data_IF_614363836193
#
_entry.id   IF_614363836193
#
_cell.length_a   1.000
_cell.length_b   1.000
_cell.length_c   1.000
_cell.angle_alpha   90.00
_cell.angle_beta   90.00
_cell.angle_gamma   90.00
#
_symmetry.space_group_name_H-M   'P 1'
#
loop_
_entity.id
_entity.type
_entity.pdbx_description
1 polymer ?
#
# COMPACT_ATOMS: atom_id res chain seq x y z
N UNK A 1 -37.60 24.18 -33.25
CA UNK A 1 -37.42 22.96 -31.83
C UNK A 1 -35.82 22.85 -31.79
N UNK A 2 -34.82 23.30 -32.72
CA UNK A 2 -33.37 22.81 -32.17
C UNK A 2 -32.60 23.44 -30.87
N UNK A 3 -33.42 24.33 -29.98
CA UNK A 3 -32.85 25.32 -29.33
C UNK A 3 -32.61 24.39 -28.13
N UNK A 4 -33.49 24.22 -27.46
CA UNK A 4 -33.38 23.06 -26.21
C UNK A 4 -32.41 22.06 -26.03
N UNK A 5 -32.21 21.63 -27.13
CA UNK A 5 -30.84 20.23 -27.24
C UNK A 5 -30.10 20.28 -26.42
N UNK A 6 -29.20 21.76 -27.24
CA UNK A 6 -27.88 21.97 -26.94
C UNK A 6 -27.64 22.87 -25.64
N UNK A 7 -28.48 23.24 -25.14
CA UNK A 7 -28.79 23.51 -23.18
C UNK A 7 -28.52 22.53 -22.76
N UNK A 8 -29.24 21.60 -22.36
CA UNK A 8 -28.75 20.83 -21.85
C UNK A 8 -27.48 19.40 -22.11
N UNK A 9 -27.18 19.65 -23.30
CA UNK A 9 -25.61 19.10 -23.38
C UNK A 9 -24.53 19.81 -22.35
N UNK A 10 -24.77 21.07 -22.53
CA UNK A 10 -23.95 22.25 -21.56
C UNK A 10 -23.93 22.04 -20.31
N UNK A 11 -25.11 21.80 -19.39
CA UNK A 11 -25.46 21.40 -18.51
C UNK A 11 -24.84 20.10 -17.77
N UNK A 12 -24.73 18.85 -18.75
CA UNK A 12 -24.32 17.89 -18.61
C UNK A 12 -22.83 18.25 -18.54
N UNK A 13 -22.06 18.57 -19.65
CA UNK A 13 -20.52 18.87 -19.83
C UNK A 13 -20.19 19.93 -18.85
N UNK A 14 -20.80 20.84 -18.31
CA UNK A 14 -20.22 21.62 -16.74
C UNK A 14 -20.23 20.45 -15.55
N UNK A 15 -21.76 19.89 -15.42
CA UNK A 15 -21.69 18.95 -14.33
C UNK A 15 -20.18 17.64 -14.72
N UNK A 16 -19.83 17.17 -15.69
CA UNK A 16 -18.74 16.48 -15.96
C UNK A 16 -17.63 17.51 -15.60
N UNK A 17 -17.23 18.13 -15.91
CA UNK A 17 -15.72 19.43 -16.08
C UNK A 17 -16.37 19.45 -14.41
N UNK A 18 -16.85 19.85 -13.81
CA UNK A 18 -17.15 20.08 -12.06
C UNK A 18 -16.64 18.91 -11.17
N UNK A 19 -17.26 17.56 -11.65
CA UNK A 19 -17.37 16.62 -11.41
C UNK A 19 -15.36 16.09 -10.98
N UNK A 20 -15.09 16.05 -12.55
CA UNK A 20 -13.70 15.90 -12.79
C UNK A 20 -12.76 16.68 -11.95
N UNK A 21 -12.99 18.08 -12.09
CA UNK A 21 -12.34 19.33 -11.15
C UNK A 21 -12.56 19.01 -9.63
N UNK A 22 -13.54 18.93 -8.97
CA UNK A 22 -13.96 18.16 -7.73
C UNK A 22 -12.61 16.89 -7.62
N UNK A 23 -12.67 16.07 -8.36
CA UNK A 23 -12.02 14.99 -8.12
C UNK A 23 -10.48 15.30 -8.12
N UNK A 24 -10.11 15.95 -9.31
CA UNK A 24 -8.42 16.81 -8.68
C UNK A 24 -8.16 17.30 -7.83
N UNK A 25 -9.10 17.96 -6.78
CA UNK A 25 -8.67 18.71 -5.51
C UNK A 25 -8.87 17.77 -4.27
N UNK A 26 -9.17 16.61 -4.41
CA UNK A 26 -9.02 15.67 -3.20
C UNK A 26 -7.55 15.08 -3.11
N UNK A 27 -6.79 15.83 -2.76
CA UNK A 27 -5.47 15.41 -2.45
C UNK A 27 -5.46 15.40 -0.80
N UNK A 28 -5.44 14.39 0.14
CA UNK A 28 -5.87 14.73 1.40
C UNK A 28 -4.04 15.44 1.69
N UNK A 29 -4.09 16.97 2.41
CA UNK A 29 -2.95 17.52 2.75
C UNK A 29 -2.83 16.52 3.80
N UNK A 30 -2.06 15.54 4.32
CA UNK A 30 -1.18 15.25 5.25
C UNK A 30 -0.31 16.19 5.43
N UNK A 31 -0.43 16.81 6.60
CA UNK A 31 0.62 17.40 7.07
C UNK A 31 2.04 16.61 7.27
N UNK A 32 2.75 16.13 6.71
CA UNK A 32 3.96 15.43 6.41
C UNK A 32 4.59 15.65 7.21
N UNK A 33 5.26 14.86 8.76
CA UNK A 33 6.19 15.32 9.58
C UNK A 33 7.72 15.57 8.89
N UNK A 34 8.48 16.33 9.16
CA UNK A 34 9.97 16.53 8.75
C UNK A 34 10.47 14.69 8.50
N UNK A 35 10.62 14.60 7.37
CA UNK A 35 11.38 13.01 7.09
C UNK A 35 13.13 13.52 7.18
N UNK A 36 13.63 14.34 6.86
CA UNK A 36 14.97 14.82 6.70
C UNK A 36 15.47 14.73 8.27
N UNK A 37 16.44 14.11 8.65
CA UNK A 37 17.07 14.47 9.84
C UNK A 37 19.00 14.59 9.81
N UNK A 38 19.12 15.47 8.87
CA UNK A 38 20.73 15.54 8.25
C UNK A 38 21.84 16.14 9.55
N UNK A 39 22.07 15.41 10.88
CA UNK A 39 22.91 15.65 12.25
C UNK A 39 24.24 15.93 11.23
N UNK A 40 24.75 15.28 10.04
CA UNK A 40 25.67 15.48 9.88
C UNK A 40 26.03 16.36 8.74
N UNK A 41 24.98 17.08 8.38
CA UNK A 41 24.69 18.56 7.51
C UNK A 41 25.52 18.25 5.99
N UNK A 42 25.62 16.93 5.52
CA UNK A 42 26.10 16.19 4.39
C UNK A 42 25.09 17.07 2.91
N UNK A 43 24.20 17.15 3.38
CA UNK A 43 23.03 17.33 2.36
C UNK A 43 22.49 19.29 2.16
N UNK A 44 22.70 19.22 0.55
CA UNK A 44 22.47 20.71 0.64
C UNK A 44 20.60 20.76 0.69
N UNK A 45 20.46 22.14 0.91
CA UNK A 45 18.90 22.18 0.95
C UNK A 45 18.25 21.55 -0.24
N UNK A 46 18.52 21.53 -1.28
CA UNK A 46 17.80 21.23 -3.08
C UNK A 46 18.13 20.07 -2.51
N UNK A 47 18.92 18.90 -2.40
CA UNK A 47 19.36 17.63 -1.81
C UNK A 47 17.82 17.10 -1.12
N UNK A 48 17.83 17.97 0.20
CA UNK A 48 16.91 17.85 0.98
C UNK A 48 15.55 17.59 0.85
N UNK A 49 15.18 18.65 -0.10
CA UNK A 49 13.78 19.60 -0.85
C UNK A 49 14.01 17.82 -1.67
N UNK A 50 14.77 17.31 -2.65
CA UNK A 50 14.77 15.81 -3.67
C UNK A 50 13.96 14.80 -2.66
N UNK A 51 15.11 14.41 -1.62
CA UNK A 51 14.57 13.89 -0.98
C UNK A 51 13.37 13.42 -0.27
N UNK A 52 13.05 14.38 0.24
CA UNK A 52 11.66 14.69 1.10
C UNK A 52 10.63 14.91 0.15
N UNK A 53 10.34 14.64 -1.31
CA UNK A 53 9.90 14.65 -2.16
C UNK A 53 9.11 13.01 -2.44
N UNK A 54 10.67 12.48 -3.12
CA UNK A 54 10.39 11.14 -3.05
C UNK A 54 10.34 10.57 -1.87
N UNK A 55 10.26 10.43 -0.56
CA UNK A 55 9.88 10.43 0.40
C UNK A 55 8.67 10.30 0.88
N UNK A 56 8.22 11.51 0.36
CA UNK A 56 6.41 11.88 0.49
C UNK A 56 5.58 11.12 -0.59
N UNK A 57 6.34 10.66 -1.82
CA UNK A 57 5.61 10.11 -2.47
C UNK A 57 4.97 9.00 -2.28
N UNK A 58 6.23 7.74 -1.78
CA UNK A 58 6.40 6.26 -0.96
C UNK A 58 5.38 6.51 0.10
N UNK A 59 5.38 7.03 0.47
CA UNK A 59 4.99 7.76 2.12
C UNK A 59 2.86 7.43 1.54
N UNK A 60 2.82 8.19 0.90
CA UNK A 60 1.72 8.53 0.06
C UNK A 60 0.84 7.35 -0.68
N UNK A 61 1.85 6.18 -0.96
CA UNK A 61 1.86 4.80 -2.05
C UNK A 61 1.48 3.91 -0.29
N UNK A 62 2.04 4.09 0.42
CA UNK A 62 2.41 2.84 1.28
C UNK A 62 1.64 2.73 2.86
N UNK A 63 1.96 4.20 2.93
CA UNK A 63 1.41 4.71 4.08
C UNK A 63 1.98 3.96 5.51
N UNK A 64 3.55 4.44 5.09
CA UNK A 64 4.45 4.17 5.63
C UNK A 64 5.12 5.42 6.02
N UNK A 65 5.87 5.68 7.57
CA UNK A 65 6.61 6.70 7.73
C UNK A 65 7.88 6.46 7.45
N UNK A 66 8.76 7.28 6.54
CA UNK A 66 9.82 7.07 6.16
C UNK A 66 11.00 8.51 6.65
N UNK A 67 12.53 8.13 7.68
CA UNK A 67 12.53 8.61 7.84
C UNK A 67 14.20 8.53 7.61
N UNK A 68 14.89 9.61 7.36
CA UNK A 68 15.93 9.66 6.37
C UNK A 68 16.96 10.19 7.91
N UNK A 69 18.10 9.61 7.98
CA UNK A 69 19.19 10.16 8.84
C UNK A 69 20.40 10.16 8.49
N UNK A 70 20.98 11.01 9.11
CA UNK A 70 22.80 11.07 8.49
C UNK A 70 23.18 11.46 9.92
N UNK A 71 24.19 10.96 10.48
CA UNK A 71 25.04 11.50 12.13
C UNK A 71 26.52 10.78 11.76
N UNK A 72 27.33 12.07 11.98
CA UNK A 72 28.37 12.20 12.07
C UNK A 72 29.13 12.26 13.64
N UNK A 73 28.75 11.23 14.64
CA UNK A 73 28.54 11.39 15.99
C UNK A 73 29.23 9.92 16.63
N UNK A 74 30.83 9.85 16.97
CA UNK A 74 31.10 8.47 18.09
C UNK A 74 30.80 8.15 19.17
N UNK A 75 29.52 8.62 19.38
CA UNK A 75 28.47 8.58 20.87
C UNK A 75 27.81 7.33 20.10
N UNK A 76 27.12 7.28 19.01
CA UNK A 76 26.53 6.27 18.14
C UNK A 76 27.50 4.81 18.51
N UNK A 77 26.68 3.75 19.36
CA UNK A 77 27.27 2.47 19.59
C UNK A 77 27.11 1.37 18.54
N UNK A 78 25.78 1.85 18.71
CA UNK A 78 25.01 0.78 17.57
C UNK A 78 23.83 2.12 16.36
N UNK A 79 24.14 1.47 15.29
CA UNK A 79 23.33 1.99 14.38
C UNK A 79 21.68 1.67 14.35
N UNK A 80 21.65 0.33 14.79
CA UNK A 80 20.15 -0.37 14.99
C UNK A 80 19.54 0.08 16.03
N UNK A 81 20.32 0.23 17.21
CA UNK A 81 19.25 0.98 18.74
C UNK A 81 19.32 2.50 18.15
N UNK A 82 19.99 3.29 17.65
CA UNK A 82 20.05 4.54 17.49
C UNK A 82 18.50 4.92 16.20
N UNK A 83 18.87 3.91 14.97
CA UNK A 83 17.78 4.12 14.18
C UNK A 83 16.42 4.08 14.73
N UNK A 84 16.40 2.98 15.81
CA UNK A 84 14.77 2.35 16.02
C UNK A 84 14.38 3.59 17.67
N UNK A 85 15.42 4.00 18.43
CA UNK A 85 15.25 5.28 18.82
C UNK A 85 14.36 6.54 18.08
N UNK A 86 15.49 6.78 16.96
CA UNK A 86 14.96 7.78 16.31
C UNK A 86 13.44 7.63 15.76
N UNK A 87 13.08 6.47 15.26
CA UNK A 87 12.41 5.87 14.72
C UNK A 87 10.57 6.32 15.89
N UNK A 88 10.95 5.58 17.42
CA UNK A 88 10.31 5.68 18.18
C UNK A 88 9.53 6.71 18.65
N UNK A 89 11.00 8.12 18.22
CA UNK A 89 10.92 9.35 18.67
C UNK A 89 10.46 10.30 17.36
N UNK A 90 10.13 9.93 16.14
CA UNK A 90 10.07 11.16 15.41
C UNK A 90 8.39 10.71 15.11
N UNK A 91 8.15 9.29 15.15
CA UNK A 91 6.84 8.79 14.10
C UNK A 91 5.71 8.20 15.66
N UNK A 92 5.02 8.66 15.29
CA UNK A 92 3.50 7.65 15.88
C UNK A 92 2.87 6.55 15.04
N UNK A 93 3.49 5.92 14.21
CA UNK A 93 2.85 5.02 13.00
C UNK A 93 4.04 3.85 13.28
N UNK A 94 3.51 2.76 13.48
CA UNK A 94 3.92 1.45 13.93
C UNK A 94 4.17 1.24 12.75
N UNK A 95 4.31 1.34 11.15
CA UNK A 95 4.70 0.66 10.19
C UNK A 95 5.66 1.97 9.07
N UNK A 96 6.65 1.57 9.09
CA UNK A 96 7.63 2.67 8.70
C UNK A 96 9.50 1.99 8.15
N UNK A 97 9.90 2.70 7.98
CA UNK A 97 11.45 2.79 7.12
C UNK A 97 12.50 3.45 7.71
N UNK A 98 13.24 3.33 8.33
CA UNK A 98 14.23 4.14 8.70
C UNK A 98 15.59 4.15 7.79
N UNK A 99 16.00 5.15 7.64
CA UNK A 99 17.63 4.88 6.60
C UNK A 99 18.45 6.13 6.96
N UNK A 100 19.56 5.04 7.62
CA UNK A 100 20.43 5.83 8.45
C UNK A 100 21.92 5.55 7.70
N UNK A 101 22.38 6.84 7.73
CA UNK A 101 23.90 6.89 7.31
C UNK A 101 25.03 7.17 8.27
N UNK A 102 25.65 6.51 9.27
CA UNK A 102 27.41 6.56 10.05
C UNK A 102 28.24 7.34 9.76
N UNK A 103 28.60 8.21 9.30
CA UNK A 103 29.62 8.71 9.30
C UNK A 103 31.13 8.29 10.08
N UNK A 104 31.14 7.63 11.32
CA UNK A 104 31.75 7.71 12.14
C UNK A 104 33.32 7.03 11.65
N UNK A 105 34.23 7.70 11.47
CA UNK A 105 35.14 6.92 10.38
C UNK A 105 36.07 6.23 11.12
N UNK A 106 35.62 6.11 12.37
CA UNK A 106 36.58 5.15 13.77
C UNK A 106 35.94 3.68 13.75
N UNK A 107 34.82 3.33 13.96
CA UNK A 107 34.24 2.06 13.78
C UNK A 107 33.77 1.27 12.56
N UNK A 108 35.02 1.22 11.62
CA UNK A 108 35.37 0.56 9.94
C UNK A 108 34.55 1.26 8.88
N UNK A 109 34.54 2.29 9.23
CA UNK A 109 33.89 3.11 7.63
C UNK A 109 32.58 3.78 7.44
N UNK A 110 32.21 4.00 6.33
CA UNK A 110 30.84 4.81 6.31
C UNK A 110 29.63 3.71 6.56
N UNK A 111 29.07 3.60 7.47
CA UNK A 111 27.84 2.54 7.40
C UNK A 111 26.56 2.92 7.14
N UNK A 112 26.18 2.17 6.31
CA UNK A 112 24.74 2.40 5.54
C UNK A 112 23.90 1.26 6.65
N UNK A 113 22.30 1.37 7.27
CA UNK A 113 21.28 0.69 8.25
C UNK A 113 20.57 1.15 7.63
N UNK A 114 19.63 0.10 7.22
CA UNK A 114 17.81 0.09 7.79
C UNK A 114 17.11 -0.43 8.56
N UNK A 115 16.35 0.08 9.00
CA UNK A 115 15.76 -0.17 10.36
C UNK A 115 13.87 -0.15 9.69
N UNK A 116 13.39 -1.18 9.84
CA UNK A 116 12.03 -1.58 9.33
C UNK A 116 11.23 -1.79 10.41
N UNK A 117 9.85 -0.91 10.30
CA UNK A 117 8.89 -1.58 11.74
C UNK A 117 7.23 -1.62 11.16
N UNK A 118 7.39 -2.60 12.08
CA UNK A 118 5.57 -2.71 11.31
C UNK A 118 5.48 -3.87 9.91
N UNK A 119 4.58 -3.47 9.47
CA UNK A 119 3.93 -3.80 7.95
C UNK A 119 5.48 -3.97 6.94
N UNK A 120 6.52 -2.92 7.50
CA UNK A 120 7.45 -2.54 6.59
C UNK A 120 8.78 -3.84 6.39
N UNK A 121 9.14 -4.64 7.27
CA UNK A 121 9.36 -5.91 7.33
C UNK A 121 9.29 -6.60 6.83
N UNK A 122 7.63 -7.27 6.55
CA UNK A 122 7.07 -7.90 5.60
C UNK A 122 7.40 -7.85 4.41
N UNK A 123 7.64 -6.30 3.77
CA UNK A 123 8.62 -6.44 2.16
C UNK A 123 9.68 -6.46 1.96
N UNK A 124 10.13 -5.90 3.13
CA UNK A 124 11.63 -5.26 3.18
C UNK A 124 12.41 -6.44 3.97
N UNK A 125 12.76 -7.84 3.48
CA UNK A 125 13.35 -8.62 4.38
C UNK A 125 14.70 -8.49 4.20
N UNK A 126 15.84 -9.81 4.73
CA UNK A 126 17.42 -9.45 4.93
C UNK A 126 17.67 -9.24 3.72
N UNK A 127 17.03 -10.19 2.59
CA UNK A 127 17.96 -10.02 0.87
C UNK A 127 17.74 -8.69 0.38
N UNK A 128 16.24 -8.23 0.50
CA UNK A 128 15.98 -6.69 0.07
C UNK A 128 16.65 -6.07 0.47
N UNK A 129 16.90 -5.82 1.47
CA UNK A 129 18.22 -5.02 2.22
C UNK A 129 19.36 -5.20 1.75
N UNK A 130 19.86 -6.03 1.64
CA UNK A 130 21.17 -6.58 1.12
C UNK A 130 20.97 -5.68 -0.48
N UNK A 131 20.11 -5.85 -1.00
CA UNK A 131 19.91 -5.85 -2.31
C UNK A 131 19.86 -3.85 -2.56
N UNK A 132 19.07 -3.15 -1.63
CA UNK A 132 19.01 -1.47 -1.63
C UNK A 132 20.19 -1.22 -0.87
N UNK A 133 20.94 -1.82 0.02
CA UNK A 133 22.26 -1.74 -0.03
C UNK A 133 23.32 -1.56 -0.85
N UNK A 134 23.49 -2.64 -1.49
CA UNK A 134 24.10 -2.90 -2.87
C UNK A 134 23.84 -1.53 -3.53
N UNK A 135 22.81 -1.20 -4.04
CA UNK A 135 21.96 -0.08 -5.00
C UNK A 135 22.62 1.26 -4.44
N UNK A 136 22.41 1.34 -3.37
CA UNK A 136 22.99 2.54 -3.11
C UNK A 136 24.53 2.90 -2.66
N UNK A 137 25.21 1.48 -2.42
CA UNK A 137 26.84 1.78 -2.46
C UNK A 137 27.16 2.04 -3.83
N UNK A 138 26.46 1.80 -5.08
CA UNK A 138 26.65 2.59 -6.55
C UNK A 138 27.25 3.88 -6.43
N UNK A 139 26.29 4.75 -6.04
CA UNK A 139 26.37 6.00 -5.86
C UNK A 139 27.41 6.86 -4.71
N UNK A 140 27.49 5.62 -3.77
CA UNK A 140 28.48 6.03 -2.63
C UNK A 140 29.59 6.32 -3.20
N UNK A 141 30.42 5.57 -4.26
CA UNK A 141 31.64 5.62 -4.66
C UNK A 141 31.56 6.86 -5.30
N UNK A 142 30.75 7.59 -5.47
CA UNK A 142 31.09 8.46 -6.28
C UNK A 142 31.01 10.12 -5.37
N UNK A 143 30.53 9.97 -4.04
CA UNK A 143 30.41 10.68 -3.05
C UNK A 143 28.99 11.42 -3.39
N UNK A 144 28.25 10.39 -3.70
CA UNK A 144 26.59 11.39 -4.31
C UNK A 144 25.36 10.47 -3.20
N UNK A 145 25.66 11.00 -1.33
CA UNK A 145 24.74 10.86 -0.69
C UNK A 145 23.60 10.24 -0.81
N UNK A 146 23.36 11.75 -1.53
CA UNK A 146 21.85 12.37 -1.80
C UNK A 146 20.98 10.56 -2.46
N UNK A 147 21.76 10.80 -3.69
CA UNK A 147 21.12 9.52 -4.98
C UNK A 147 21.30 8.15 -4.14
N UNK A 148 21.86 7.91 -3.15
CA UNK A 148 22.21 7.04 -2.11
C UNK A 148 21.01 6.64 -1.45
N UNK A 149 20.25 7.76 -1.07
CA UNK A 149 19.37 7.45 -0.21
C UNK A 149 17.93 7.49 -1.16
N UNK A 150 18.15 8.09 -2.08
CA UNK A 150 16.56 8.27 -3.47
C UNK A 150 16.63 6.77 -3.49
N UNK A 151 17.88 6.11 -4.19
CA UNK A 151 17.92 4.52 -4.96
C UNK A 151 17.22 3.87 -3.80
N UNK A 152 17.44 3.70 -2.70
CA UNK A 152 16.92 3.40 -1.26
C UNK A 152 15.48 3.74 -1.27
N UNK A 153 14.90 4.45 -1.22
CA UNK A 153 13.24 4.75 -1.57
C UNK A 153 12.91 4.59 -2.52
N UNK A 154 13.16 4.34 -3.67
CA UNK A 154 12.84 3.92 -4.63
C UNK A 154 12.22 2.30 -4.84
N UNK A 155 13.87 1.84 -4.42
CA UNK A 155 13.52 0.48 -4.16
C UNK A 155 12.27 -0.11 -3.14
N UNK A 156 12.15 0.94 -2.09
CA UNK A 156 10.94 0.70 -0.92
C UNK A 156 9.70 0.69 -2.31
N UNK A 157 9.55 1.44 -2.54
CA UNK A 157 8.11 2.02 -3.33
C UNK A 157 8.21 0.25 -4.30
N UNK A 158 9.33 -0.22 -5.00
CA UNK A 158 9.36 -1.09 -6.09
C UNK A 158 8.91 -2.70 -5.08
N UNK A 159 9.65 -3.25 -4.29
CA UNK A 159 9.06 -4.18 -3.18
C UNK A 159 7.90 -4.15 -2.53
N UNK A 160 7.42 -2.87 -2.45
CA UNK A 160 5.91 -2.83 -2.23
C UNK A 160 5.01 -2.77 -3.20
N UNK A 161 5.28 -2.16 -4.61
CA UNK A 161 4.79 -2.47 -5.45
C UNK A 161 4.38 -3.67 -6.42
N UNK A 162 5.55 -4.53 -6.26
CA UNK A 162 6.06 -5.74 -6.62
C UNK A 162 5.11 -6.95 -6.12
N UNK A 163 4.93 -6.26 -4.05
CA UNK A 163 4.22 -7.44 -3.28
C UNK A 163 5.00 -8.58 -2.87
N UNK A 164 6.42 -8.35 -2.51
CA UNK A 164 7.28 -9.09 -2.20
C UNK A 164 6.58 -10.02 -0.92
N UNK A 165 5.86 -8.98 -0.41
CA UNK A 165 5.14 -9.97 0.98
C UNK A 165 4.75 -11.43 1.17
N UNK A 166 4.31 -11.43 -0.01
CA UNK A 166 3.05 -12.63 -0.17
C UNK A 166 3.90 -14.05 -0.12
N UNK A 167 5.82 -13.79 -0.70
CA UNK A 167 6.33 -15.18 -0.50
C UNK A 167 7.35 -15.19 0.72
N UNK A 168 7.00 -13.86 1.36
CA UNK A 168 8.00 -14.16 2.43
C UNK A 168 7.84 -14.85 3.74
N UNK A 169 8.94 -15.22 4.59
CA UNK A 169 9.24 -15.92 5.71
C UNK A 169 9.50 -14.66 6.47
N UNK A 170 8.42 -14.48 8.11
CA UNK A 170 9.57 -13.82 9.56
C UNK A 170 10.14 -14.69 10.74
N UNK A 171 11.25 -14.62 10.52
CA UNK A 171 11.78 -15.13 12.00
C UNK A 171 11.51 -14.13 12.49
N UNK A 172 10.84 -14.14 14.20
CA UNK A 172 11.63 -13.41 15.15
C UNK A 172 12.56 -14.37 16.39
N UNK A 173 13.35 -13.35 16.28
CA UNK A 173 14.52 -13.27 17.12
C UNK A 173 14.41 -13.90 18.73
N UNK A 174 13.22 -12.56 19.52
CA UNK A 174 13.02 -13.10 20.76
C UNK A 174 12.43 -14.08 21.00
N UNK A 175 12.02 -15.17 20.03
CA UNK A 175 11.17 -16.14 20.24
C UNK A 175 12.05 -17.55 19.90
N UNK A 176 12.49 -17.14 18.19
CA UNK A 176 13.09 -18.25 17.76
C UNK A 176 12.25 -19.18 16.98
N UNK A 177 11.40 -18.76 16.15
CA UNK A 177 10.29 -18.81 15.62
C UNK A 177 10.17 -18.46 14.25
N UNK A 178 9.73 -19.05 13.44
CA UNK A 178 9.46 -18.73 11.91
C UNK A 178 7.97 -18.78 11.76
N UNK A 179 7.06 -17.33 11.07
CA UNK A 179 5.81 -17.71 10.83
C UNK A 179 5.91 -16.58 9.33
N UNK A 180 4.69 -17.53 8.55
CA UNK A 180 4.21 -16.41 7.12
C UNK A 180 3.72 -14.43 7.22
N UNK A 181 4.56 -14.48 6.59
CA UNK A 181 4.06 -12.86 6.21
C UNK A 181 2.30 -12.81 6.24
N UNK A 182 2.06 -12.09 7.36
CA UNK A 182 0.00 -11.56 7.67
C UNK A 182 -0.22 -10.60 6.28
N UNK A 183 0.46 -9.65 5.37
CA UNK A 183 0.19 -9.13 4.69
C UNK A 183 -0.23 -9.49 3.39
N UNK A 184 -1.11 -9.00 2.71
CA UNK A 184 -1.85 -9.76 1.68
C UNK A 184 -2.57 -8.24 1.08
N UNK A 185 -1.37 -7.20 0.71
CA UNK A 185 -2.22 -6.21 -0.01
C UNK A 185 -1.88 -6.74 -1.83
N UNK A 186 -3.24 -7.19 -2.31
CA UNK A 186 -3.32 -7.84 -3.46
C UNK A 186 -3.52 -6.51 -4.30
N UNK A 187 -2.64 -6.14 -4.65
CA UNK A 187 -2.59 -4.83 -5.90
C UNK A 187 -3.19 -5.51 -7.19
N UNK A 188 -4.55 -5.25 -7.85
CA UNK A 188 -4.69 -5.30 -9.20
C UNK A 188 -3.70 -4.86 -9.71
N UNK A 189 -3.29 -5.75 -10.69
CA UNK A 189 -2.59 -6.20 -11.78
C UNK A 189 -3.24 -5.01 -12.94
N UNK A 190 -2.44 -4.51 -13.91
CA UNK A 190 -2.75 -3.76 -15.15
C UNK A 190 -3.67 -4.41 -15.35
N UNK A 191 -3.62 -5.67 -15.89
CA UNK A 191 -4.58 -6.61 -16.25
C UNK A 191 -6.19 -6.35 -16.09
N UNK A 192 -5.96 -6.11 -14.07
CA UNK A 192 -7.87 -6.34 -13.53
C UNK A 192 -8.27 -4.90 -14.25
N UNK A 193 -6.78 -4.21 -13.81
CA UNK A 193 -7.63 -2.81 -14.02
C UNK A 193 -8.45 -2.34 -15.35
N UNK A 194 -7.55 -3.06 -16.37
CA UNK A 194 -8.08 -2.86 -17.80
C UNK A 194 -9.75 -3.14 -17.88
N UNK A 195 -9.56 -4.76 -17.13
CA UNK A 195 -11.10 -5.43 -17.26
C UNK A 195 -12.22 -4.95 -16.79
N UNK A 196 -11.08 -4.45 -15.45
CA UNK A 196 -12.56 -3.41 -14.67
C UNK A 196 -13.11 -1.96 -15.28
N UNK A 197 -12.29 -1.53 -16.39
CA UNK A 197 -12.38 -0.18 -16.97
C UNK A 197 -13.46 -0.52 -17.86
N UNK A 198 -13.15 -1.71 -18.89
CA UNK A 198 -14.22 -2.12 -20.32
C UNK A 198 -15.13 -2.79 -19.68
N UNK A 199 -15.31 -3.63 -18.24
CA UNK A 199 -16.76 -3.19 -17.67
C UNK A 199 -17.36 -2.31 -17.06
N UNK A 200 -17.33 -1.60 -16.67
CA UNK A 200 -17.49 -0.31 -16.23
C UNK A 200 -18.06 1.08 -17.57
N UNK A 201 -17.28 0.55 -18.90
CA UNK A 201 -17.75 1.35 -20.04
C UNK A 201 -18.61 0.59 -20.54
N UNK A 202 -18.78 -0.77 -20.62
CA UNK A 202 -19.77 -1.81 -20.99
C UNK A 202 -20.84 -1.60 -20.18
N UNK A 203 -20.93 -1.48 -18.70
CA UNK A 203 -22.33 -1.38 -17.67
C UNK A 203 -22.93 0.16 -18.76
N UNK A 204 -22.26 1.18 -18.33
CA UNK A 204 -22.23 2.33 -18.81
C UNK A 204 -23.27 2.51 -20.31
N UNK A 205 -22.55 1.66 -20.91
CA UNK A 205 -23.29 1.60 -22.69
C UNK A 205 -24.26 1.03 -22.53
N UNK A 206 -24.72 -0.52 -21.66
CA UNK A 206 -25.91 -1.36 -21.72
C UNK A 206 -26.91 -0.11 -20.90
N UNK A 207 -26.65 0.57 -20.04
CA UNK A 207 -27.51 1.36 -18.91
C UNK A 207 -28.23 2.32 -20.36
N UNK A 208 -26.78 3.32 -20.92
CA UNK A 208 -27.76 4.08 -21.80
C UNK A 208 -28.64 3.47 -23.36
N UNK A 209 -28.35 2.41 -23.36
CA UNK A 209 -29.12 1.78 -24.54
C UNK A 209 -30.45 1.47 -23.98
N UNK A 210 -30.68 0.83 -22.57
CA UNK A 210 -31.89 0.50 -21.74
C UNK A 210 -32.86 1.83 -21.87
N UNK A 211 -31.90 2.90 -21.75
CA UNK A 211 -32.72 4.27 -21.61
C UNK A 211 -33.33 4.56 -22.62
N UNK A 212 -32.47 4.67 -23.71
CA UNK A 212 -33.18 4.86 -24.90
C UNK A 212 -33.99 4.11 -26.03
N UNK A 213 -33.80 2.72 -25.55
CA UNK A 213 -34.62 1.94 -26.02
C UNK A 213 -36.02 2.31 -24.82
N UNK A 214 -36.15 2.20 -24.02
CA UNK A 214 -37.40 2.78 -23.47
C UNK A 214 -37.83 3.98 -23.52
N UNK A 215 -37.33 4.77 -24.22
CA UNK A 215 -37.70 6.08 -24.54
C UNK A 215 -37.87 5.97 -25.81
N UNK A 216 -37.74 4.97 -26.73
CA UNK A 216 -38.22 5.13 -28.31
C UNK A 216 -38.88 3.94 -28.29
N UNK A 217 -39.63 4.21 -27.48
CA UNK A 217 -40.99 3.02 -27.33
C UNK A 217 -40.99 1.36 -28.01
N UNK A 218 -39.63 1.04 -27.82
CA UNK A 218 -39.38 -0.45 -29.05
C UNK A 218 -39.44 -1.16 -28.19
N UNK A 219 -39.45 -1.44 -26.53
CA UNK A 219 -40.18 -2.11 -25.74
C UNK A 219 -41.58 -2.25 -25.27
N UNK A 220 -42.27 -2.56 -26.32
CA UNK A 220 -43.93 -2.99 -26.21
C UNK A 220 -44.97 -1.86 -25.80
N UNK A 221 -45.67 -2.02 -26.73
CA UNK A 221 -46.93 -1.28 -25.99
C UNK A 221 -47.73 -1.84 -24.57
N UNK A 222 -47.79 -1.28 -23.99
CA UNK A 222 -48.31 -1.41 -22.61
C UNK A 222 -49.33 -2.34 -22.95
N UNK A 223 -49.56 -3.65 -22.55
CA UNK A 223 -50.75 -4.71 -22.61
C UNK A 223 -51.59 -4.14 -21.31
N UNK A 224 -53.10 -3.69 -20.92
CA UNK A 224 -54.11 -3.99 -19.93
C UNK A 224 -54.58 -5.02 -19.80
N UNK A 225 -54.02 -5.86 -18.98
CA UNK A 225 -54.89 -7.19 -19.08
C UNK A 225 -55.48 -7.33 -18.17
N UNK A 226 -56.85 -7.09 -18.06
CA UNK A 226 -58.17 -7.08 -17.56
C UNK A 226 -58.20 -8.17 -15.87
N UNK A 227 -57.11 -9.41 -16.10
CA UNK A 227 -57.13 -10.11 -15.41
C UNK A 227 -56.53 -10.20 -13.61
N UNK A 228 -55.72 -9.06 -14.20
CA UNK A 228 -54.73 -8.74 -12.72
C UNK A 228 -54.98 -8.25 -11.73
N UNK A 229 -56.72 -7.65 -12.33
CA UNK A 229 -57.12 -6.68 -11.33
C UNK A 229 -58.73 -7.70 -10.60
N UNK A 230 -58.69 -9.07 -10.64
CA UNK A 230 -59.71 -10.06 -10.45
C UNK A 230 -59.02 -10.55 -9.74
N UNK A 231 -59.12 -10.29 -7.96
CA UNK A 231 -58.95 -11.04 -7.14
C UNK A 231 -59.79 -12.51 -6.53
N UNK A 232 -59.08 -13.57 -6.61
CA UNK A 232 -60.00 -14.58 -6.33
C UNK A 232 -58.97 -15.25 -5.33
N UNK A 233 -59.20 -15.40 -4.10
CA UNK A 233 -58.48 -15.19 -3.39
C UNK A 233 -59.08 -16.89 -2.36
N UNK A 234 -57.97 -17.94 -2.30
CA UNK A 234 -58.58 -19.44 -2.35
C UNK A 234 -57.33 -19.21 -1.67
N UNK A 235 -58.10 -19.97 0.13
CA UNK A 235 -57.81 -19.97 1.14
C UNK A 235 -56.99 -21.65 1.02
N UNK A 236 -56.37 -22.03 1.13
CA UNK A 236 -55.79 -23.21 1.67
C UNK A 236 -53.98 -23.22 1.31
N UNK A 237 -53.26 -22.90 1.71
CA UNK A 237 -51.83 -23.10 1.62
C UNK A 237 -51.81 -23.92 2.97
N UNK A 238 -50.50 -25.21 2.42
CA UNK A 238 -50.59 -25.99 3.68
C UNK A 238 -48.49 -26.29 2.95
N UNK A 239 -47.86 -25.79 4.05
CA UNK A 239 -46.43 -26.10 3.28
C UNK A 239 -45.94 -27.25 4.39
N UNK A 240 -45.70 -27.97 3.81
CA UNK A 240 -44.71 -28.89 4.95
C UNK A 240 -43.24 -29.18 5.11
N UNK A 241 -42.95 -28.44 6.18
CA UNK A 241 -41.63 -28.48 5.98
C UNK A 241 -41.07 -29.59 6.56
N UNK A 242 -40.46 -30.55 5.66
CA UNK A 242 -39.42 -31.86 5.91
C UNK A 242 -38.08 -31.36 6.49
N UNK A 243 -37.84 -31.56 7.53
CA UNK A 243 -36.03 -31.79 8.61
C UNK A 243 -35.29 -30.91 7.59
N UNK A 244 -34.68 -29.82 8.32
CA UNK A 244 -33.09 -29.39 8.21
C UNK A 244 -32.38 -29.80 9.06
N UNK A 245 -31.24 -30.54 9.10
CA UNK A 245 -30.45 -31.08 9.92
C UNK A 245 -29.05 -30.15 9.30
N UNK A 246 -28.66 -29.19 10.50
CA UNK A 246 -27.32 -28.40 10.18
C UNK A 246 -26.61 -29.12 10.89
N UNK A 247 -25.16 -29.84 10.53
CA UNK A 247 -24.05 -29.84 11.53
C UNK A 247 -23.22 -29.27 11.36
N UNK A 248 -22.54 -28.65 12.06
CA UNK A 248 -21.71 -27.72 12.34
C UNK A 248 -20.23 -28.38 13.10
N UNK A 249 -19.20 -28.88 12.33
CA UNK A 249 -17.80 -29.28 12.62
C UNK A 249 -16.94 -27.85 12.52
N UNK A 250 -16.07 -27.63 13.45
CA UNK A 250 -14.81 -27.22 13.84
C UNK A 250 -13.97 -27.65 13.13
N UNK A 251 -12.98 -27.63 12.33
CA UNK A 251 -11.36 -28.15 11.68
C UNK A 251 -10.53 -27.42 12.04
N UNK A 252 -9.89 -27.74 13.32
CA UNK A 252 -8.85 -27.20 13.59
C UNK A 252 -7.69 -26.78 12.16
N UNK A 253 -7.19 -25.54 12.33
CA UNK A 253 -5.93 -25.13 11.40
C UNK A 253 -4.45 -25.90 11.90
N UNK A 254 -3.93 -26.66 11.34
CA UNK A 254 -2.97 -27.37 10.95
C UNK A 254 -1.94 -26.04 11.08
N UNK A 255 -0.86 -25.87 11.97
CA UNK A 255 0.15 -24.85 11.77
C UNK A 255 0.79 -24.60 10.50
N UNK A 256 1.44 -24.05 9.54
CA UNK A 256 2.10 -23.99 8.48
C UNK A 256 3.41 -25.17 8.23
N UNK A 257 3.19 -26.14 7.45
CA UNK A 257 4.66 -26.60 7.26
C UNK A 257 5.49 -26.15 6.72
N UNK A 258 7.02 -25.63 7.11
CA UNK A 258 8.21 -25.59 6.51
C UNK A 258 8.02 -26.29 4.95
N UNK A 259 8.20 -25.67 4.19
CA UNK A 259 8.76 -25.54 2.58
C UNK A 259 9.18 -24.63 2.91
N UNK A 260 10.82 -24.47 2.65
CA UNK A 260 11.73 -25.14 1.73
C UNK A 260 12.10 -24.73 0.47
N UNK A 261 13.28 -23.58 0.45
CA UNK A 261 13.80 -23.16 -0.20
C UNK A 261 13.01 -21.88 -1.21
N UNK A 262 13.12 -20.72 -1.00
CA UNK A 262 12.92 -19.15 -1.66
C UNK A 262 13.42 -18.27 -0.96
N UNK A 263 14.36 -17.49 -1.86
CA UNK A 263 14.83 -16.33 -1.15
C UNK A 263 13.67 -15.29 -0.70
N UNK A 264 13.76 -14.89 0.16
CA UNK A 264 12.95 -13.78 1.05
C UNK A 264 12.93 -14.35 2.51
N UNK A 265 13.84 -14.21 3.71
CA UNK A 265 13.34 -13.88 5.32
C UNK A 265 14.01 -12.62 5.75
N UNK A 266 12.50 -12.19 6.76
CA UNK A 266 13.23 -10.98 7.02
C UNK A 266 13.20 -11.48 8.75
N UNK A 267 14.29 -11.23 9.10
CA UNK A 267 14.33 -11.02 10.42
C UNK A 267 14.35 -9.97 11.45
N UNK A 268 13.39 -10.53 12.47
CA UNK A 268 12.47 -9.56 13.33
C UNK A 268 13.12 -10.12 14.82
N UNK A 269 13.15 -8.39 15.92
CA UNK A 269 13.23 -8.55 17.13
C UNK A 269 12.19 -7.47 17.44
N UNK A 270 11.99 -7.75 18.92
CA UNK A 270 11.35 -6.58 19.95
C UNK A 270 12.52 -5.46 20.43
N UNK A 271 12.13 -3.95 19.51
CA UNK A 271 12.89 -3.20 19.95
C UNK A 271 13.20 -2.10 21.37
N UNK A 272 13.73 -1.50 21.90
CA UNK A 272 13.37 -0.35 22.71
C UNK A 272 12.32 0.47 22.69
N UNK A 273 11.13 -0.16 22.61
CA UNK A 273 9.33 0.77 22.66
C UNK A 273 8.63 -0.42 23.02
N UNK A 274 8.80 -1.51 22.67
CA UNK A 274 7.90 -2.56 22.31
C UNK A 274 7.35 -3.22 20.88
N UNK A 275 7.93 -1.87 20.12
CA UNK A 275 7.40 -2.78 18.85
C UNK A 275 8.50 -3.22 17.96
N UNK A 276 8.11 -4.26 16.80
CA UNK A 276 8.80 -5.19 15.83
C UNK A 276 9.35 -4.28 15.20
N UNK A 277 10.84 -4.68 15.08
CA UNK A 277 11.96 -4.03 14.20
C UNK A 277 12.35 -4.86 13.30
N UNK A 278 12.98 -5.29 12.25
CA UNK A 278 13.19 -5.83 11.21
C UNK A 278 14.52 -4.64 10.97
N UNK A 279 15.30 -4.94 9.97
CA UNK A 279 16.61 -3.93 9.87
C UNK A 279 18.05 -5.08 9.24
N UNK A 280 18.91 -4.16 8.40
CA UNK A 280 20.32 -4.56 8.13
C UNK A 280 21.02 -3.66 7.82
N UNK A 281 22.18 -3.63 7.97
CA UNK A 281 23.51 -2.65 7.55
C UNK A 281 24.93 -3.35 7.28
N UNK A 282 25.48 -2.40 7.09
CA UNK A 282 27.23 -2.67 6.64
C UNK A 282 27.90 -1.59 6.89
#
# INVERSE_FOLDING_TARGET
>A
MKQNRNKKWRYALGAVLGAVFCLMTLHPAYASGRQVYDDAGIFSEDEIDEITKVADEVEDKTGWDLIILTVDDTSVTSNRDYAEEKFNKYTKSDDGVVYLFNMDEDKNGWNWYIATAGEAYEYLGDSQIEEMLDDAAKYDLDGDYAQSMIAMIEDTESYYTSNTAKDMTIYDEDQGIYYASSTNHRFLSYGEMAIAAVLGVAACLIFCLIITGKYRLKFGRYHYNPREHASVDLRRNEDHFVRQFITRRKIPKDPPKNGGGGSGTSTIHQGAGGRSFGGGGR
#
